data_IF_011148635623
#
_entry.id   IF_011148635623
#
_cell.length_a   1.000
_cell.length_b   1.000
_cell.length_c   1.000
_cell.angle_alpha   90.00
_cell.angle_beta   90.00
_cell.angle_gamma   90.00
#
_symmetry.space_group_name_H-M   'P 1'
#
loop_
_entity.id
_entity.type
_entity.pdbx_description
1 polymer ?
#
# COMPACT_ATOMS: atom_id res chain seq x y z
N UNK A 1 -35.68 10.55 -44.90
CA UNK A 1 -35.03 9.99 -44.00
C UNK A 1 -33.53 9.39 -43.71
N UNK A 2 -32.64 10.44 -43.31
CA UNK A 2 -30.97 9.90 -43.05
C UNK A 2 -31.11 10.69 -41.88
N UNK A 3 -31.91 11.29 -40.67
CA UNK A 3 -30.78 11.65 -39.64
C UNK A 3 -30.44 10.57 -38.28
N UNK A 4 -30.98 9.39 -38.92
CA UNK A 4 -30.75 8.75 -37.49
C UNK A 4 -29.72 8.26 -37.58
N UNK A 5 -28.48 7.39 -38.55
CA UNK A 5 -27.30 7.34 -37.99
C UNK A 5 -26.42 8.05 -37.72
N UNK A 6 -26.35 9.71 -38.01
CA UNK A 6 -25.55 9.96 -37.29
C UNK A 6 -25.17 10.55 -35.84
N UNK A 7 -26.28 10.02 -34.96
CA UNK A 7 -26.64 10.07 -33.97
C UNK A 7 -26.22 8.77 -32.76
N UNK A 8 -26.22 7.79 -33.90
CA UNK A 8 -25.54 6.14 -33.13
C UNK A 8 -24.04 6.64 -33.14
N UNK A 9 -23.46 7.40 -34.46
CA UNK A 9 -21.92 7.11 -34.58
C UNK A 9 -20.94 8.48 -33.75
N UNK A 10 -22.04 9.81 -33.25
CA UNK A 10 -21.76 10.51 -32.21
C UNK A 10 -21.20 9.46 -30.50
N UNK A 11 -22.00 8.86 -30.15
CA UNK A 11 -22.00 7.92 -29.06
C UNK A 11 -20.75 6.77 -29.22
N UNK A 12 -20.67 6.11 -30.18
CA UNK A 12 -19.43 5.28 -30.09
C UNK A 12 -18.62 5.99 -30.07
N UNK A 13 -18.16 6.84 -30.45
CA UNK A 13 -17.28 8.41 -30.66
C UNK A 13 -16.45 8.68 -29.21
N UNK A 14 -17.91 8.85 -28.40
CA UNK A 14 -17.46 9.38 -26.98
C UNK A 14 -17.16 8.21 -26.52
N UNK A 15 -17.73 7.19 -26.33
CA UNK A 15 -17.44 5.68 -25.48
C UNK A 15 -16.18 5.27 -25.87
N UNK A 16 -15.50 5.07 -27.28
CA UNK A 16 -14.26 5.15 -27.73
C UNK A 16 -12.96 6.06 -26.85
N UNK A 17 -13.58 7.27 -27.27
CA UNK A 17 -12.73 8.61 -25.84
C UNK A 17 -12.51 8.63 -24.45
N UNK A 18 -14.03 7.60 -24.30
CA UNK A 18 -13.93 7.57 -22.30
C UNK A 18 -13.17 6.44 -22.15
N UNK A 19 -12.75 5.62 -23.45
CA UNK A 19 -11.63 3.88 -22.86
C UNK A 19 -10.17 4.34 -23.44
N UNK A 20 -9.76 5.15 -23.83
CA UNK A 20 -8.69 5.70 -24.15
C UNK A 20 -8.42 6.59 -23.29
N UNK A 21 -9.06 7.64 -22.54
CA UNK A 21 -9.22 8.52 -21.51
C UNK A 21 -8.78 7.54 -20.33
N UNK A 22 -9.41 6.41 -20.08
CA UNK A 22 -9.09 5.45 -18.54
C UNK A 22 -7.76 4.72 -18.75
N UNK A 23 -7.88 4.01 -20.36
CA UNK A 23 -6.34 3.76 -20.71
C UNK A 23 -5.63 4.47 -19.97
N UNK A 24 -5.14 5.70 -20.79
CA UNK A 24 -4.23 6.24 -20.47
C UNK A 24 -4.09 6.72 -19.08
N UNK A 25 -4.94 6.96 -18.49
CA UNK A 25 -5.34 7.21 -16.75
C UNK A 25 -4.41 6.16 -15.81
N UNK A 26 -4.89 4.91 -16.28
CA UNK A 26 -4.42 3.72 -15.79
C UNK A 26 -2.26 3.56 -16.04
N UNK A 27 -2.32 3.69 -17.47
CA UNK A 27 -1.15 3.70 -17.46
C UNK A 27 -0.11 4.64 -16.81
N UNK A 28 -0.76 6.20 -16.87
CA UNK A 28 -0.16 7.24 -16.12
C UNK A 28 0.62 6.73 -15.03
N UNK A 29 -0.74 6.29 -14.04
CA UNK A 29 -0.69 6.09 -12.63
C UNK A 29 -0.22 4.64 -12.26
N UNK A 30 0.53 3.76 -13.26
CA UNK A 30 0.97 2.39 -12.99
C UNK A 30 2.56 2.81 -12.74
N UNK A 31 2.84 3.06 -12.18
CA UNK A 31 3.84 3.26 -11.50
C UNK A 31 4.30 1.81 -10.38
N UNK A 32 4.69 0.79 -10.78
CA UNK A 32 5.28 -0.54 -10.15
C UNK A 32 6.45 0.24 -9.35
N UNK A 33 6.16 0.87 -8.17
CA UNK A 33 7.63 0.96 -7.39
C UNK A 33 7.97 -0.50 -7.20
N UNK A 34 8.98 -0.75 -7.61
CA UNK A 34 8.96 -2.41 -7.49
C UNK A 34 9.53 -2.09 -5.88
N UNK A 35 8.37 -3.39 -5.16
CA UNK A 35 8.51 -2.96 -3.01
C UNK A 35 9.22 -4.73 -3.05
N UNK A 36 9.81 -4.71 -2.56
CA UNK A 36 10.57 -6.05 -1.57
C UNK A 36 10.33 -6.32 -0.27
N UNK A 37 9.37 -7.86 -0.26
CA UNK A 37 9.31 -7.53 1.23
C UNK A 37 10.41 -8.22 1.99
N UNK A 38 10.93 -7.01 3.11
CA UNK A 38 12.33 -7.48 3.50
C UNK A 38 12.39 -7.77 4.97
N UNK A 39 10.98 -8.06 5.30
CA UNK A 39 10.70 -8.40 6.87
C UNK A 39 9.16 -9.03 6.95
N UNK A 40 9.01 -10.25 7.42
CA UNK A 40 7.43 -10.76 7.59
C UNK A 40 7.45 -11.09 9.27
N UNK A 41 6.73 -10.65 9.74
CA UNK A 41 6.70 -10.67 11.30
C UNK A 41 5.01 -10.96 11.68
N UNK A 42 4.61 -12.40 12.20
CA UNK A 42 3.26 -12.93 12.43
C UNK A 42 3.12 -11.70 13.95
N UNK A 43 1.80 -11.26 14.00
CA UNK A 43 1.70 -10.55 15.53
C UNK A 43 0.39 -11.58 16.27
N UNK A 44 -0.42 -11.89 15.08
CA UNK A 44 -1.13 -12.46 16.18
C UNK A 44 -2.19 -13.85 14.91
N UNK A 45 -2.68 -14.48 15.75
CA UNK A 45 -3.57 -15.10 14.47
C UNK A 45 -3.87 -14.90 13.07
N UNK A 46 -4.80 -13.55 13.19
CA UNK A 46 -4.75 -12.66 11.94
C UNK A 46 -4.48 -11.70 11.40
N UNK A 47 -3.42 -11.23 12.37
CA UNK A 47 -2.03 -9.87 11.56
C UNK A 47 -0.88 -10.61 11.35
N UNK A 48 -0.85 -10.29 10.26
CA UNK A 48 0.89 -10.44 10.00
C UNK A 48 1.53 -8.87 9.48
N UNK A 49 2.67 -8.66 10.22
CA UNK A 49 3.39 -7.19 9.90
C UNK A 49 4.03 -7.87 8.94
N UNK A 50 3.98 -6.97 7.26
CA UNK A 50 5.08 -6.65 6.53
C UNK A 50 5.48 -5.75 6.18
N UNK A 51 7.01 -5.45 6.42
CA UNK A 51 7.60 -4.61 5.62
C UNK A 51 8.46 -4.72 4.43
N UNK A 52 7.97 -3.77 3.66
CA UNK A 52 8.51 -3.27 2.05
C UNK A 52 9.69 -2.77 2.17
N UNK A 53 10.66 -2.59 1.14
CA UNK A 53 11.67 -1.54 0.70
C UNK A 53 11.30 -1.36 -0.89
N UNK A 54 11.04 0.25 -0.54
CA UNK A 54 10.70 1.14 -1.56
C UNK A 54 11.75 1.55 -1.86
N UNK A 55 12.58 1.87 -3.55
CA UNK A 55 13.22 2.81 -3.96
C UNK A 55 12.73 3.57 -4.25
N UNK A 56 12.92 5.04 -3.72
CA UNK A 56 12.52 5.91 -4.19
C UNK A 56 12.57 7.35 -5.42
N UNK A 57 13.73 6.09 -5.91
CA UNK A 57 14.30 6.58 -7.55
C UNK A 57 15.84 6.53 -7.21
N UNK A 58 16.52 7.28 -8.07
CA UNK A 58 18.03 7.06 -8.80
C UNK A 58 18.60 8.13 -7.50
N UNK A 59 17.67 9.11 -7.21
CA UNK A 59 18.90 10.17 -6.15
C UNK A 59 18.33 10.07 -4.87
N UNK A 60 17.32 9.11 -4.71
CA UNK A 60 16.42 9.46 -3.61
C UNK A 60 16.89 8.32 -2.53
N UNK A 61 17.08 7.81 -1.74
CA UNK A 61 17.55 6.88 -0.13
C UNK A 61 16.38 5.84 -0.42
N UNK A 62 16.51 4.71 -0.22
CA UNK A 62 15.37 3.89 0.46
C UNK A 62 14.24 4.28 1.32
N UNK A 63 13.03 3.53 1.17
CA UNK A 63 12.05 4.02 2.17
C UNK A 63 11.06 2.72 2.63
N UNK A 64 10.81 2.43 3.49
CA UNK A 64 10.65 1.23 4.39
C UNK A 64 9.17 1.32 4.94
N UNK A 65 8.23 0.65 4.37
CA UNK A 65 6.62 0.77 4.42
C UNK A 65 6.48 -0.49 4.83
N UNK A 66 5.76 -0.63 6.25
CA UNK A 66 4.99 -1.05 7.02
C UNK A 66 3.68 -1.33 6.74
N UNK A 67 3.02 -2.54 7.02
CA UNK A 67 1.70 -2.92 6.15
C UNK A 67 1.27 -4.25 7.60
N UNK A 68 0.16 -4.04 7.89
CA UNK A 68 -0.69 -4.73 8.36
C UNK A 68 -1.53 -5.73 7.65
N UNK A 69 -1.31 -7.39 7.52
CA UNK A 69 -2.43 -7.75 6.32
C UNK A 69 -2.87 -9.05 6.99
N UNK A 70 -4.14 -10.12 6.35
CA UNK A 70 -5.15 -11.08 7.06
C UNK A 70 -3.15 -12.20 6.79
N UNK A 71 -3.11 -12.55 8.02
CA UNK A 71 -2.60 -13.81 8.27
C UNK A 71 -3.00 -15.21 7.56
N UNK A 72 -3.76 -15.60 7.03
CA UNK A 72 -4.21 -16.13 6.48
C UNK A 72 -4.15 -16.48 5.06
N UNK A 73 -3.38 -14.83 4.54
CA UNK A 73 -3.15 -14.66 3.38
C UNK A 73 -1.38 -15.70 3.27
N UNK A 74 -1.21 -15.49 1.61
CA UNK A 74 0.55 -15.86 1.67
C UNK A 74 0.55 -14.19 1.02
N UNK A 75 2.22 -14.43 0.55
CA UNK A 75 2.80 -13.01 0.20
C UNK A 75 2.74 -12.74 -0.66
N UNK A 76 2.00 -13.45 -1.73
CA UNK A 76 1.75 -13.39 -2.99
C UNK A 76 0.64 -12.62 -3.40
N UNK A 77 -0.45 -12.73 -2.41
CA UNK A 77 -2.14 -11.93 -2.13
C UNK A 77 -1.37 -10.82 -1.49
N UNK A 78 -0.83 -10.89 -0.64
CA UNK A 78 -0.11 -9.50 0.21
C UNK A 78 0.56 -8.51 -0.90
N UNK A 79 1.43 -8.77 -2.03
CA UNK A 79 1.86 -8.14 -2.64
C UNK A 79 0.92 -7.61 -3.94
N UNK A 80 0.10 -8.69 -4.41
CA UNK A 80 -0.98 -8.01 -5.46
C UNK A 80 -2.14 -6.96 -4.70
N UNK A 81 -2.40 -6.84 -3.02
CA UNK A 81 -2.78 -5.82 -2.17
C UNK A 81 -2.26 -4.72 -2.52
N UNK A 82 -1.02 -4.78 -2.93
CA UNK A 82 -0.45 -3.19 -2.99
C UNK A 82 -0.81 -2.76 -4.58
N UNK A 83 -1.06 -3.25 -5.16
CA UNK A 83 -1.31 -2.89 -6.64
C UNK A 83 -2.95 -2.44 -6.63
N UNK A 84 -3.33 -2.81 -5.76
CA UNK A 84 -5.03 -2.82 -5.42
C UNK A 84 -4.97 -1.54 -4.36
N UNK A 85 -4.15 -0.80 -3.97
CA UNK A 85 -3.96 0.35 -3.20
C UNK A 85 -3.78 0.20 -1.91
N UNK A 86 -3.49 -0.90 -1.21
CA UNK A 86 -3.21 -1.61 0.34
C UNK A 86 -2.03 -0.05 0.53
N UNK A 87 -2.67 0.43 1.86
CA UNK A 87 -1.60 1.63 1.89
C UNK A 87 -0.67 1.45 3.28
N UNK A 88 0.00 1.83 3.61
CA UNK A 88 1.21 1.40 4.65
C UNK A 88 0.26 2.32 5.81
N UNK A 89 0.58 1.49 7.06
CA UNK A 89 0.39 2.47 8.09
C UNK A 89 1.74 3.08 8.63
N UNK A 90 2.61 3.19 8.18
CA UNK A 90 3.89 3.97 8.64
C UNK A 90 4.62 3.26 7.19
N UNK A 91 5.50 4.95 7.04
CA UNK A 91 6.57 4.99 5.70
C UNK A 91 7.42 5.50 6.84
N UNK A 92 9.01 5.15 6.63
CA UNK A 92 10.16 5.74 7.30
C UNK A 92 11.30 5.51 6.32
N UNK A 93 12.23 6.59 6.43
CA UNK A 93 13.47 6.22 5.88
C UNK A 93 14.33 4.95 6.79
N UNK A 94 13.96 4.41 8.14
CA UNK A 94 14.96 3.71 9.30
C UNK A 94 14.25 2.43 8.49
N UNK A 95 15.08 1.92 8.30
CA UNK A 95 14.62 0.15 8.23
C UNK A 95 14.90 -1.20 9.77
N UNK A 96 14.96 -0.51 10.21
CA UNK A 96 15.67 -1.07 11.79
C UNK A 96 14.16 -0.47 12.61
N UNK A 97 13.08 0.62 12.50
CA UNK A 97 12.47 1.16 12.79
C UNK A 97 11.30 -0.50 13.67
N UNK A 98 11.70 -1.13 13.52
CA UNK A 98 10.65 -2.49 14.40
C UNK A 98 11.01 -2.93 15.04
N UNK A 99 11.18 -2.73 17.03
CA UNK A 99 12.07 -3.01 17.65
C UNK A 99 11.37 -4.59 18.44
N UNK A 100 10.39 -4.61 18.17
CA UNK A 100 9.40 -5.57 19.23
C UNK A 100 7.87 -5.81 18.44
N UNK A 101 7.49 -6.62 18.57
CA UNK A 101 6.16 -7.00 18.27
C UNK A 101 5.18 -8.54 19.44
N UNK A 102 5.03 -7.89 20.56
CA UNK A 102 4.41 -8.77 21.41
C UNK A 102 3.11 -8.33 22.15
N UNK A 103 2.56 -9.15 22.86
CA UNK A 103 0.87 -8.83 23.45
C UNK A 103 0.39 -8.61 22.08
N UNK A 104 0.19 -8.97 21.42
CA UNK A 104 -0.89 -8.02 20.16
C UNK A 104 -0.56 -6.65 19.68
N UNK A 105 0.42 -6.31 20.04
CA UNK A 105 0.65 -5.00 19.56
C UNK A 105 2.08 -3.96 19.04
N UNK A 106 2.69 -3.83 18.05
CA UNK A 106 3.63 -3.40 17.74
C UNK A 106 4.58 -2.25 18.41
N UNK A 107 5.80 -2.23 18.87
CA UNK A 107 6.56 -1.54 19.38
C UNK A 107 7.66 -0.92 18.42
N UNK A 108 7.91 0.18 17.47
CA UNK A 108 8.25 0.63 16.79
C UNK A 108 9.43 2.10 17.49
N UNK A 109 10.48 2.13 17.13
CA UNK A 109 11.77 3.73 17.12
C UNK A 109 12.71 3.52 15.76
N UNK A 110 11.93 4.69 15.56
CA UNK A 110 12.04 5.46 14.30
C UNK A 110 13.47 6.38 14.30
N UNK A 111 14.43 5.87 13.62
CA UNK A 111 15.89 7.16 13.94
C UNK A 111 15.43 7.18 12.32
N UNK A 112 15.24 8.50 12.07
CA UNK A 112 14.81 8.95 10.87
C UNK A 112 13.73 9.80 10.47
N UNK A 113 13.28 10.01 9.22
CA UNK A 113 11.92 10.68 9.09
C UNK A 113 10.90 9.72 8.56
N UNK A 114 9.91 10.03 9.41
CA UNK A 114 8.54 9.37 8.80
C UNK A 114 7.82 10.38 7.87
N UNK A 115 7.20 9.76 6.79
CA UNK A 115 6.91 10.22 5.76
C UNK A 115 5.57 10.40 6.11
N UNK A 116 5.00 9.14 6.67
CA UNK A 116 4.05 8.46 6.92
C UNK A 116 3.00 7.80 7.83
N UNK A 117 2.47 8.13 8.98
CA UNK A 117 1.75 7.05 10.19
C UNK A 117 0.78 7.31 10.62
N UNK A 118 0.09 5.96 10.52
CA UNK A 118 -1.43 6.28 11.07
C UNK A 118 -1.54 5.07 12.34
N UNK A 119 -2.63 6.30 13.65
CA UNK A 119 -2.77 5.10 14.69
C UNK A 119 -3.98 4.84 15.01
N UNK A 120 -4.98 3.96 14.95
CA UNK A 120 -4.83 2.93 15.25
C UNK A 120 -4.11 1.97 13.91
N UNK A 121 -3.02 1.00 13.59
CA UNK A 121 -3.08 0.49 12.15
C UNK A 121 -3.88 -0.39 12.02
N UNK A 122 -4.59 0.18 10.60
CA UNK A 122 -5.69 -1.05 10.21
C UNK A 122 -5.29 -1.88 9.47
N UNK A 123 -6.20 -3.09 9.50
CA UNK A 123 -5.89 -4.19 8.46
C UNK A 123 -7.32 -4.71 8.09
N UNK A 124 -7.68 -5.20 6.95
CA UNK A 124 -8.54 -5.95 6.43
C UNK A 124 -8.77 -7.34 6.97
N UNK A 125 -9.21 -8.24 7.82
CA UNK A 125 -9.20 -9.66 7.90
C UNK A 125 -10.57 -10.37 7.38
N UNK A 126 -11.02 -11.59 6.63
CA UNK A 126 -12.13 -12.17 6.76
C UNK A 126 -13.50 -10.91 6.33
N UNK A 127 -13.46 -9.98 5.65
CA UNK A 127 -14.31 -8.82 5.31
C UNK A 127 -14.36 -7.97 6.31
N UNK A 128 -13.86 -7.96 7.98
CA UNK A 128 -14.05 -7.30 8.81
C UNK A 128 -12.51 -6.34 9.27
N UNK A 129 -12.99 -5.05 9.23
CA UNK A 129 -11.67 -4.12 9.69
C UNK A 129 -11.48 -4.09 11.02
N UNK A 130 -10.17 -4.64 11.21
CA UNK A 130 -9.32 -4.96 12.60
C UNK A 130 -8.23 -4.11 12.85
N UNK A 131 -7.81 -3.73 14.07
CA UNK A 131 -6.65 -2.66 13.90
C UNK A 131 -5.30 -3.40 15.09
N UNK A 132 -4.18 -2.77 15.05
CA UNK A 132 -3.21 -3.34 15.86
C UNK A 132 -3.01 -2.08 16.46
N UNK A 133 -2.55 -2.09 17.96
CA UNK A 133 -1.98 -1.09 18.59
C UNK A 133 -0.34 -0.88 18.58
N UNK A 134 -0.82 0.50 18.03
CA UNK A 134 1.49 0.98 17.72
C UNK A 134 2.00 1.61 18.85
N UNK A 135 3.00 1.30 19.34
CA UNK A 135 3.72 2.02 20.42
C UNK A 135 4.82 2.79 19.55
N UNK A 136 4.51 4.43 19.27
CA UNK A 136 5.70 4.39 18.66
C UNK A 136 6.89 5.38 19.45
N UNK A 137 8.04 5.81 19.44
CA UNK A 137 9.11 6.55 19.82
C UNK A 137 9.96 7.01 18.63
N UNK A 138 9.84 8.41 18.61
CA UNK A 138 10.65 8.61 17.46
C UNK A 138 11.72 9.81 18.22
N UNK A 139 13.20 9.62 17.67
CA UNK A 139 14.37 10.22 18.34
C UNK A 139 14.65 10.88 16.70
N UNK A 140 14.81 12.42 16.55
CA UNK A 140 15.86 13.29 15.92
C UNK A 140 16.66 12.67 16.57
N UNK A 141 17.73 12.83 15.17
CA UNK A 141 19.19 12.71 15.61
C UNK A 141 20.08 13.92 16.48
#
# INVERSE_FOLDING_TARGET
MQNALVFRKGYLLLILLAVVVIGVYKVLHYSPLEQEIIKKVKINNLATLYITEASTGATSGFSYRFYLYDASKDDKAFMASLEDGNEPFMNTTDKGALTKAENDALYLSVKGTIYTFNSPATYLAGGSIYSVPVYLTSSPF
#
